data_IF_755324342026
#
_entry.id   IF_755324342026
#
_cell.length_a   1.000
_cell.length_b   1.000
_cell.length_c   1.000
_cell.angle_alpha   90.00
_cell.angle_beta   90.00
_cell.angle_gamma   90.00
#
_symmetry.space_group_name_H-M   'P 1'
#
loop_
_entity.id
_entity.type
_entity.pdbx_description
1 polymer ?
#
# COMPACT_ATOMS: atom_id res chain seq x y z
N UNK A 1 8.70 3.66 -14.84
CA UNK A 1 8.83 4.14 -13.52
C UNK A 1 8.44 5.89 -13.02
N UNK A 2 7.45 6.41 -12.67
CA UNK A 2 8.04 7.27 -12.75
C UNK A 2 9.36 8.24 -12.24
N UNK A 3 10.25 8.51 -13.08
CA UNK A 3 11.86 8.92 -12.91
C UNK A 3 12.70 9.24 -13.39
N UNK A 4 12.03 9.91 -14.64
CA UNK A 4 12.78 11.38 -15.46
C UNK A 4 12.21 12.63 -15.61
N UNK A 5 11.57 13.22 -14.72
CA UNK A 5 11.10 14.59 -14.49
C UNK A 5 10.72 14.64 -13.42
N UNK A 6 11.68 14.17 -11.99
CA UNK A 6 11.23 13.91 -10.42
C UNK A 6 11.34 15.08 -10.03
N UNK A 7 11.80 16.55 -10.83
CA UNK A 7 11.30 17.64 -9.47
C UNK A 7 11.13 19.27 -10.65
N UNK A 8 10.03 19.01 -10.49
CA UNK A 8 9.27 20.34 -11.08
C UNK A 8 8.04 20.91 -9.87
N UNK A 9 8.45 20.38 -9.07
CA UNK A 9 7.02 21.08 -7.75
C UNK A 9 6.82 22.37 -8.03
N UNK A 10 7.18 23.21 -9.10
CA UNK A 10 7.36 24.86 -9.02
C UNK A 10 7.39 25.92 -8.21
N UNK A 11 8.24 24.89 -6.90
CA UNK A 11 9.66 25.89 -6.06
C UNK A 11 10.77 25.32 -6.45
N UNK A 12 10.89 27.08 -6.48
CA UNK A 12 12.70 27.27 -6.26
C UNK A 12 13.70 26.71 -5.34
N UNK A 13 12.81 26.02 -4.02
CA UNK A 13 13.49 25.97 -2.85
C UNK A 13 13.99 24.68 -2.69
N UNK A 14 13.39 23.74 -3.32
CA UNK A 14 13.64 22.29 -3.36
C UNK A 14 14.67 21.28 -4.65
N UNK A 15 14.48 22.87 -5.25
CA UNK A 15 15.07 22.34 -6.57
C UNK A 15 16.26 22.05 -7.31
N UNK A 16 17.47 22.47 -6.06
CA UNK A 16 18.60 22.53 -6.00
C UNK A 16 19.26 21.61 -4.88
N UNK A 17 18.27 20.77 -4.46
CA UNK A 17 18.95 19.24 -4.08
C UNK A 17 18.67 18.13 -4.71
N UNK A 18 17.92 18.59 -5.50
CA UNK A 18 17.30 16.89 -6.28
C UNK A 18 18.28 15.70 -6.97
N UNK A 19 19.46 16.58 -7.34
CA UNK A 19 20.98 15.33 -8.42
C UNK A 19 21.44 15.22 -7.16
N UNK A 20 21.17 15.48 -6.01
CA UNK A 20 22.03 15.21 -4.88
C UNK A 20 21.31 14.09 -3.58
N UNK A 21 19.94 14.77 -3.56
CA UNK A 21 18.92 13.53 -3.09
C UNK A 21 18.27 12.57 -3.62
N UNK A 22 18.60 12.80 -4.48
CA UNK A 22 17.60 11.07 -5.33
C UNK A 22 17.46 9.90 -4.48
N UNK A 23 16.43 9.63 -4.60
CA UNK A 23 15.64 8.30 -3.60
C UNK A 23 14.90 7.55 -4.94
N UNK A 24 16.02 6.33 -5.40
CA UNK A 24 15.75 5.64 -6.36
C UNK A 24 14.93 4.71 -5.35
N UNK A 25 14.06 3.61 -6.21
CA UNK A 25 13.55 2.75 -5.41
C UNK A 25 14.17 1.70 -4.45
N UNK A 26 15.55 1.48 -5.42
CA UNK A 26 16.00 0.99 -4.55
C UNK A 26 16.49 1.18 -2.71
N UNK A 27 16.98 2.60 -3.11
CA UNK A 27 17.02 3.04 -1.59
C UNK A 27 15.85 3.16 -0.60
N UNK A 28 14.93 3.09 -1.43
CA UNK A 28 13.20 3.04 -0.63
C UNK A 28 13.09 1.67 0.89
N UNK A 29 13.61 0.53 -0.09
CA UNK A 29 13.71 -0.65 0.28
C UNK A 29 14.74 -0.89 1.01
N UNK A 30 15.85 -0.33 0.97
CA UNK A 30 16.82 -0.24 1.50
C UNK A 30 17.03 0.32 3.18
N UNK A 31 15.76 1.42 3.16
CA UNK A 31 15.89 1.97 4.55
C UNK A 31 14.89 1.04 5.53
N UNK A 32 14.07 0.49 4.57
CA UNK A 32 13.44 -0.40 4.99
C UNK A 32 13.29 -1.57 5.89
N UNK A 33 15.11 -2.45 4.77
CA UNK A 33 15.11 -3.40 5.48
C UNK A 33 16.01 -2.77 6.78
N UNK A 34 17.03 -2.05 6.22
CA UNK A 34 18.12 -1.48 7.63
C UNK A 34 17.29 -1.24 8.85
N UNK A 35 16.03 -0.48 8.66
CA UNK A 35 15.16 -0.34 10.20
C UNK A 35 14.31 -1.11 10.35
N UNK A 36 13.65 -1.67 9.76
CA UNK A 36 13.47 -3.13 10.37
C UNK A 36 14.33 -3.81 10.94
N UNK A 37 15.26 -4.50 10.53
CA UNK A 37 16.46 -4.89 11.03
C UNK A 37 16.59 -4.26 12.47
N UNK A 38 17.11 -3.13 12.35
CA UNK A 38 17.18 -2.60 14.00
C UNK A 38 16.33 -2.48 15.22
N UNK A 39 14.97 -2.46 14.37
CA UNK A 39 14.02 -2.68 15.55
C UNK A 39 13.77 -3.78 15.80
N UNK A 40 13.76 -4.82 15.02
CA UNK A 40 13.84 -5.92 15.18
C UNK A 40 15.53 -6.75 16.50
N UNK A 41 16.82 -6.12 16.75
CA UNK A 41 17.45 -6.41 17.35
C UNK A 41 17.33 -5.61 18.90
N UNK A 42 16.32 -3.81 18.22
CA UNK A 42 15.96 -3.23 19.96
C UNK A 42 15.17 -4.39 20.67
N UNK A 43 14.22 -4.67 19.75
CA UNK A 43 13.38 -5.66 20.41
C UNK A 43 13.85 -7.00 21.28
N UNK A 44 15.15 -7.71 20.59
CA UNK A 44 15.05 -8.52 21.09
C UNK A 44 15.80 -8.56 22.97
N UNK A 45 16.10 -7.13 22.83
CA UNK A 45 17.02 -6.76 24.04
C UNK A 45 15.71 -5.91 25.19
N UNK A 46 14.86 -5.60 24.50
CA UNK A 46 13.90 -4.96 25.28
C UNK A 46 13.41 -5.36 26.25
N UNK A 47 13.08 -4.94 27.88
CA UNK A 47 12.19 -5.67 29.16
C UNK A 47 10.23 -5.78 28.60
N UNK A 48 10.23 -4.87 27.43
CA UNK A 48 8.95 -4.82 27.27
C UNK A 48 7.56 -5.69 26.90
N UNK A 49 6.85 -6.18 27.08
CA UNK A 49 5.98 -6.92 26.58
C UNK A 49 5.10 -5.77 25.39
N UNK A 50 5.98 -7.03 24.07
CA UNK A 50 5.79 -7.11 22.50
C UNK A 50 4.81 -7.78 22.26
N UNK A 51 4.04 -7.34 21.65
CA UNK A 51 3.31 -8.59 20.48
C UNK A 51 3.84 -9.82 19.67
N UNK A 52 2.71 -10.62 19.45
CA UNK A 52 3.45 -12.36 19.56
C UNK A 52 4.65 -12.17 18.22
N UNK A 53 3.85 -10.88 16.95
CA UNK A 53 4.27 -10.39 16.00
C UNK A 53 5.97 -10.33 16.25
N UNK A 54 6.12 -8.98 17.02
CA UNK A 54 7.61 -8.23 16.76
C UNK A 54 7.83 -9.49 17.79
N UNK A 55 7.58 -10.11 18.77
CA UNK A 55 8.22 -11.12 19.45
C UNK A 55 8.72 -12.59 18.59
N UNK A 56 8.22 -12.77 17.71
CA UNK A 56 8.66 -13.66 16.73
C UNK A 56 9.45 -13.34 15.54
N UNK A 57 9.54 -11.91 15.39
CA UNK A 57 10.86 -11.39 14.63
C UNK A 57 11.96 -10.16 15.06
N UNK A 58 11.76 -10.83 16.34
CA UNK A 58 13.02 -10.02 17.47
C UNK A 58 14.64 -10.49 17.31
N UNK A 59 15.58 -10.37 17.15
CA UNK A 59 16.92 -10.99 17.18
C UNK A 59 17.44 -10.36 19.11
N UNK A 60 17.97 -11.72 19.36
CA UNK A 60 18.86 -11.59 20.34
C UNK A 60 20.27 -11.08 20.21
N UNK A 61 20.59 -11.66 18.57
CA UNK A 61 22.15 -11.22 18.61
C UNK A 61 22.00 -10.44 17.24
N UNK A 62 23.12 -9.84 17.20
CA UNK A 62 23.71 -9.30 15.79
C UNK A 62 24.37 -9.87 14.83
N UNK A 63 23.91 -10.05 13.62
CA UNK A 63 23.76 -10.37 12.47
C UNK A 63 25.49 -10.51 11.99
N UNK A 64 26.17 -11.76 11.65
CA UNK A 64 27.24 -11.26 10.87
C UNK A 64 26.88 -10.61 9.54
N UNK A 65 28.72 -10.02 9.66
CA UNK A 65 28.19 -8.83 8.15
C UNK A 65 28.28 -9.36 6.56
N UNK A 66 28.33 -10.92 6.93
CA UNK A 66 28.14 -11.58 5.83
C UNK A 66 26.48 -11.63 5.39
N UNK A 67 25.95 -11.92 6.24
CA UNK A 67 24.40 -12.59 6.95
C UNK A 67 23.68 -10.90 6.47
N UNK A 68 24.29 -10.26 6.55
CA UNK A 68 23.75 -8.94 6.83
C UNK A 68 23.83 -8.24 5.66
N UNK A 69 25.08 -8.44 4.83
CA UNK A 69 25.04 -7.78 3.63
C UNK A 69 24.32 -8.92 2.46
N UNK A 70 24.31 -10.32 2.84
CA UNK A 70 23.37 -10.91 1.89
C UNK A 70 21.72 -10.90 1.87
N UNK A 71 21.31 -10.43 3.12
CA UNK A 71 19.75 -10.32 3.47
C UNK A 71 19.73 -8.37 2.35
N UNK A 72 20.44 -7.46 2.94
CA UNK A 72 20.42 -6.25 1.74
C UNK A 72 20.71 -6.71 0.26
N UNK A 73 21.60 -7.25 -0.22
CA UNK A 73 21.65 -7.03 -1.39
C UNK A 73 21.25 -8.45 -2.49
N UNK A 74 20.80 -9.01 -1.60
CA UNK A 74 19.68 -10.52 -2.30
C UNK A 74 19.29 -10.12 -3.52
N UNK A 75 19.43 -10.75 -4.41
CA UNK A 75 19.08 -10.72 -5.96
C UNK A 75 17.73 -10.31 -6.17
N UNK A 76 17.00 -11.34 -5.41
CA UNK A 76 15.30 -11.36 -5.90
C UNK A 76 14.33 -10.25 -5.99
N UNK A 77 15.27 -9.18 -4.47
CA UNK A 77 14.29 -7.92 -4.21
C UNK A 77 15.90 -6.80 -3.94
N UNK A 78 16.43 -6.46 -4.63
CA UNK A 78 17.50 -5.24 -4.46
C UNK A 78 17.07 -4.50 -5.62
N UNK A 79 15.79 -4.34 -6.44
CA UNK A 79 15.66 -3.17 -7.37
C UNK A 79 14.56 -2.27 -7.02
N UNK A 80 13.94 -3.44 -6.52
CA UNK A 80 12.17 -2.97 -6.29
C UNK A 80 11.11 -3.50 -5.38
N UNK A 81 12.24 -3.91 -4.22
CA UNK A 81 11.09 -5.40 -3.10
C UNK A 81 11.07 -6.21 -4.17
N UNK A 82 10.02 -7.33 -3.44
CA UNK A 82 9.47 -6.69 -2.08
C UNK A 82 9.92 -7.03 -1.20
N UNK A 83 9.85 -5.93 0.11
CA UNK A 83 10.45 -6.15 1.63
C UNK A 83 9.88 -7.47 1.83
N UNK A 84 10.88 -8.34 2.75
CA UNK A 84 11.11 -9.62 4.02
C UNK A 84 11.72 -9.20 4.80
N UNK A 85 11.17 -9.56 6.20
CA UNK A 85 11.85 -10.14 7.20
C UNK A 85 13.26 -10.72 7.62
N UNK A 86 14.06 -10.00 8.11
CA UNK A 86 15.08 -10.68 8.53
C UNK A 86 15.42 -12.10 8.80
N UNK A 87 14.60 -12.53 9.80
CA UNK A 87 13.87 -13.36 10.20
C UNK A 87 13.76 -14.94 9.35
N UNK A 88 12.91 -14.53 8.77
CA UNK A 88 12.35 -15.24 7.67
C UNK A 88 13.12 -15.25 6.04
N UNK A 89 14.59 -14.76 6.23
CA UNK A 89 15.48 -14.41 4.89
C UNK A 89 16.61 -15.25 5.62
N UNK A 90 16.36 -15.08 6.85
CA UNK A 90 17.64 -16.44 7.53
C UNK A 90 17.09 -17.91 7.30
N UNK A 91 16.08 -18.18 7.79
CA UNK A 91 15.52 -19.33 7.57
C UNK A 91 15.69 -20.08 6.44
N UNK A 92 15.12 -19.04 5.55
CA UNK A 92 15.20 -19.49 3.83
C UNK A 92 16.24 -19.67 3.43
N UNK A 93 18.01 -18.87 3.93
CA UNK A 93 19.11 -19.22 3.39
C UNK A 93 19.87 -20.27 3.82
N UNK A 94 19.52 -20.83 5.03
CA UNK A 94 19.68 -21.86 6.01
C UNK A 94 18.58 -23.22 5.25
N UNK A 95 17.39 -23.07 5.15
CA UNK A 95 16.96 -24.21 4.95
C UNK A 95 16.56 -24.78 6.64
N UNK A 96 16.23 -23.94 6.92
CA UNK A 96 16.05 -23.71 8.48
C UNK A 96 14.58 -23.91 8.83
N UNK A 97 13.65 -23.85 9.55
CA UNK A 97 12.42 -23.03 10.42
C UNK A 97 11.58 -24.49 10.14
N UNK A 98 9.97 -24.14 10.52
CA UNK A 98 9.14 -25.01 9.80
C UNK A 98 8.97 -24.87 8.45
N UNK A 99 9.40 -23.79 7.50
CA UNK A 99 8.79 -23.87 6.05
C UNK A 99 10.03 -24.37 5.36
N UNK A 100 11.10 -24.17 5.14
CA UNK A 100 12.37 -24.06 4.76
C UNK A 100 13.40 -25.38 5.33
N UNK A 101 13.05 -25.79 6.27
CA UNK A 101 13.11 -26.63 6.65
C UNK A 101 13.04 -28.21 6.06
N UNK A 102 11.69 -28.58 5.63
CA UNK A 102 11.37 -29.64 4.72
C UNK A 102 11.01 -29.95 2.56
N UNK A 103 10.80 -30.73 2.41
CA UNK A 103 10.65 -29.79 1.07
C UNK A 103 10.03 -29.58 0.61
N UNK A 104 10.28 -27.85 -0.25
CA UNK A 104 9.37 -26.92 -1.05
C UNK A 104 9.01 -27.57 -1.98
N UNK A 105 7.80 -27.57 -2.20
CA UNK A 105 7.06 -27.91 -3.48
C UNK A 105 7.34 -27.41 -5.01
N UNK A 106 7.20 -27.87 -6.15
CA UNK A 106 7.69 -26.76 -7.09
C UNK A 106 6.99 -25.58 -7.50
N UNK A 107 7.81 -24.58 -7.61
CA UNK A 107 6.92 -23.29 -7.66
C UNK A 107 6.35 -23.13 -9.03
N UNK A 108 6.56 -23.83 -9.81
CA UNK A 108 6.24 -23.72 -11.14
C UNK A 108 5.06 -23.05 -12.04
N UNK A 109 3.57 -23.58 -11.63
CA UNK A 109 2.42 -22.84 -11.58
C UNK A 109 2.37 -21.83 -11.13
N UNK A 110 2.95 -21.43 -9.40
CA UNK A 110 2.51 -20.11 -8.66
C UNK A 110 3.45 -19.14 -9.70
N UNK A 111 4.59 -19.28 -9.98
CA UNK A 111 5.63 -18.50 -10.64
C UNK A 111 4.98 -18.42 -12.30
N UNK A 112 4.65 -19.14 -12.87
CA UNK A 112 4.35 -19.00 -14.58
C UNK A 112 2.92 -18.14 -14.01
N UNK A 113 1.80 -18.52 -13.20
CA UNK A 113 0.42 -17.34 -13.26
C UNK A 113 1.08 -15.78 -12.95
N UNK A 114 1.97 -15.49 -12.08
CA UNK A 114 2.20 -14.61 -11.37
C UNK A 114 3.56 -13.56 -12.99
N UNK A 115 3.85 -14.12 -13.81
CA UNK A 115 5.00 -14.07 -14.85
C UNK A 115 3.87 -13.48 -15.49
N UNK A 116 3.15 -14.44 -16.05
CA UNK A 116 1.34 -13.96 -16.99
C UNK A 116 1.07 -12.74 -16.72
N UNK A 117 0.26 -12.44 -15.46
CA UNK A 117 -0.16 -11.92 -15.03
C UNK A 117 0.68 -10.60 -15.17
N UNK A 118 2.30 -10.65 -15.08
CA UNK A 118 3.19 -9.27 -14.90
C UNK A 118 2.96 -8.97 -16.66
N UNK A 119 3.44 -9.94 -17.42
CA UNK A 119 3.11 -9.73 -18.84
C UNK A 119 2.02 -8.80 -19.31
N UNK A 120 0.95 -9.60 -19.10
CA UNK A 120 -0.39 -9.00 -19.47
C UNK A 120 -0.32 -7.04 -19.25
N UNK A 121 0.41 -6.81 -17.46
CA UNK A 121 0.37 -5.81 -17.29
C UNK A 121 1.02 -4.94 -18.52
N UNK A 122 2.14 -5.64 -18.55
CA UNK A 122 3.53 -5.24 -19.46
C UNK A 122 2.59 -4.92 -21.02
N UNK A 123 2.03 -5.17 -21.55
CA UNK A 123 1.03 -5.19 -22.52
C UNK A 123 0.74 -3.87 -22.77
N UNK A 124 -0.32 -4.06 -21.77
CA UNK A 124 -1.54 -3.01 -21.15
C UNK A 124 -0.29 -1.45 -21.30
N UNK A 125 0.34 -1.32 -20.49
CA UNK A 125 1.42 -0.48 -20.01
C UNK A 125 1.62 -0.25 -21.61
N UNK A 126 2.39 -0.93 -22.36
CA UNK A 126 2.93 -0.34 -23.54
C UNK A 126 1.89 0.38 -24.41
N UNK A 127 0.93 -0.55 -24.44
CA UNK A 127 -0.23 0.32 -25.21
C UNK A 127 -1.35 0.92 -25.16
N UNK A 128 -0.64 1.53 -24.10
CA UNK A 128 -1.29 2.66 -23.61
C UNK A 128 -0.37 3.86 -23.08
N UNK A 129 0.80 3.91 -22.51
CA UNK A 129 1.78 4.77 -22.57
C UNK A 129 1.53 5.96 -23.14
N UNK A 130 0.99 6.65 -24.38
CA UNK A 130 0.86 8.07 -24.61
C UNK A 130 -0.51 8.36 -23.94
N UNK A 131 -1.07 7.45 -23.70
CA UNK A 131 -2.62 7.76 -23.21
C UNK A 131 -2.30 7.50 -21.35
N UNK A 132 -1.51 8.00 -20.62
CA UNK A 132 -1.42 7.24 -19.13
C UNK A 132 -0.33 8.32 -18.64
N UNK A 133 -0.39 9.88 -19.22
CA UNK A 133 0.26 11.43 -18.15
C UNK A 133 -1.01 11.61 -17.42
N UNK A 134 -0.49 11.49 -16.08
CA UNK A 134 -1.46 12.33 -15.52
C UNK A 134 -1.84 13.76 -15.46
N UNK A 135 -0.73 14.32 -16.27
CA UNK A 135 -1.35 15.86 -16.73
C UNK A 135 -2.03 15.81 -17.28
N UNK A 136 -2.66 14.84 -18.52
CA UNK A 136 -3.72 14.86 -19.08
C UNK A 136 -5.36 15.12 -18.15
N UNK A 137 -5.33 14.68 -17.00
CA UNK A 137 -6.37 14.92 -15.45
C UNK A 137 -6.86 16.05 -15.85
N UNK A 138 -5.74 17.03 -15.89
CA UNK A 138 -5.92 18.66 -15.54
C UNK A 138 -6.12 19.54 -16.65
N UNK A 139 -5.63 19.16 -17.76
CA UNK A 139 -5.26 19.84 -19.13
C UNK A 139 -6.69 20.61 -19.64
N UNK A 140 -6.66 21.58 -20.19
CA UNK A 140 -7.51 22.96 -20.33
C UNK A 140 -8.44 21.89 -21.65
N UNK A 141 -7.82 21.39 -22.35
CA UNK A 141 -8.58 19.96 -23.34
C UNK A 141 -10.01 18.79 -22.46
N UNK A 142 -8.66 18.67 -21.38
CA UNK A 142 -9.57 17.40 -20.62
C UNK A 142 -10.80 18.19 -19.47
N UNK A 143 -10.91 19.91 -18.87
CA UNK A 143 -12.01 20.08 -18.72
C UNK A 143 -13.05 20.66 -19.47
N UNK A 144 -12.42 20.71 -20.68
CA UNK A 144 -13.83 21.17 -21.59
C UNK A 144 -14.56 19.90 -21.63
N UNK A 145 -14.38 18.91 -21.72
CA UNK A 145 -15.36 17.74 -21.67
C UNK A 145 -16.30 17.43 -20.73
N UNK A 146 -17.44 16.81 -21.29
CA UNK A 146 -18.41 16.58 -20.59
C UNK A 146 -17.83 15.42 -19.39
N UNK A 147 -18.58 16.14 -17.93
CA UNK A 147 -18.00 15.34 -16.76
C UNK A 147 -17.99 13.58 -16.53
N UNK A 148 -19.03 12.83 -17.43
CA UNK A 148 -18.47 11.53 -17.14
C UNK A 148 -17.45 10.97 -18.39
N UNK A 149 -17.17 12.03 -19.10
CA UNK A 149 -15.63 11.72 -20.07
C UNK A 149 -14.69 11.70 -19.50
N UNK A 150 -14.65 13.00 -18.75
CA UNK A 150 -13.13 13.45 -17.69
C UNK A 150 -13.39 11.92 -16.51
N UNK A 151 -14.17 11.41 -16.34
CA UNK A 151 -14.12 10.94 -15.27
C UNK A 151 -13.78 9.61 -15.34
N UNK A 152 -14.38 8.71 -16.56
CA UNK A 152 -13.68 7.81 -17.40
C UNK A 152 -11.82 8.09 -17.71
N UNK A 153 -11.60 9.48 -18.49
CA UNK A 153 -9.93 9.63 -18.31
C UNK A 153 -9.33 9.64 -16.82
N UNK A 154 -9.94 10.14 -16.07
CA UNK A 154 -9.69 9.98 -14.43
C UNK A 154 -9.69 8.73 -14.11
N UNK A 155 -10.38 8.37 -14.49
CA UNK A 155 -10.23 6.41 -13.77
C UNK A 155 -9.24 6.16 -14.81
N UNK A 156 -8.84 5.80 -15.52
CA UNK A 156 -7.56 5.21 -16.46
C UNK A 156 -7.17 5.45 -16.18
N UNK A 157 -6.31 6.65 -16.16
CA UNK A 157 -5.28 7.56 -16.56
C UNK A 157 -4.89 6.94 -14.73
N UNK A 158 -5.19 7.04 -13.94
CA UNK A 158 -4.92 6.57 -12.28
C UNK A 158 -5.11 5.01 -12.07
N UNK A 159 -5.71 4.14 -12.69
CA UNK A 159 -5.20 2.68 -12.82
C UNK A 159 -4.27 2.65 -13.54
N UNK A 160 -3.76 3.36 -14.45
CA UNK A 160 -2.42 3.37 -15.68
C UNK A 160 -1.22 3.40 -14.42
N UNK A 161 -1.42 4.26 -13.73
CA UNK A 161 0.01 4.71 -13.06
C UNK A 161 -0.10 3.15 -12.14
N UNK A 162 -1.75 2.96 -11.47
CA UNK A 162 -0.87 1.94 -10.63
C UNK A 162 -0.79 0.30 -11.41
N UNK A 163 -0.99 -0.04 -12.78
CA UNK A 163 -0.83 -0.39 -13.11
C UNK A 163 0.90 -0.95 -13.33
N UNK A 164 1.53 -0.17 -13.08
CA UNK A 164 2.92 0.04 -13.02
C UNK A 164 3.32 -0.97 -12.28
N UNK A 165 3.08 -0.51 -11.26
CA UNK A 165 3.33 -1.26 -9.67
C UNK A 165 2.83 -2.28 -9.68
N UNK A 166 1.23 -2.91 -10.38
CA UNK A 166 1.15 -4.68 -10.56
C UNK A 166 2.59 -5.48 -11.66
N UNK A 167 2.62 -4.62 -12.59
CA UNK A 167 3.63 -5.11 -13.39
C UNK A 167 4.55 -5.38 -12.14
N UNK A 168 5.71 -4.49 -11.97
CA UNK A 168 7.30 -4.63 -11.27
C UNK A 168 7.25 -5.57 -9.92
N UNK A 169 6.08 -5.29 -9.36
CA UNK A 169 5.80 -6.23 -7.87
C UNK A 169 5.40 -7.29 -7.89
N UNK A 170 4.42 -7.72 -9.04
CA UNK A 170 4.16 -9.17 -9.03
C UNK A 170 5.15 -9.63 -10.12
N UNK A 171 5.81 -9.40 -10.88
CA UNK A 171 7.26 -9.60 -11.37
C UNK A 171 8.40 -10.58 -10.51
N UNK A 172 8.50 -9.03 -9.60
CA UNK A 172 9.87 -9.40 -8.64
C UNK A 172 9.72 -10.80 -7.62
N UNK A 173 7.37 -10.47 -7.01
CA UNK A 173 7.19 -11.87 -6.18
C UNK A 173 7.28 -13.30 -7.26
N UNK A 174 6.96 -13.45 -8.71
CA UNK A 174 7.51 -14.19 -9.08
C UNK A 174 8.66 -14.86 -9.18
N UNK A 175 9.62 -14.12 -9.38
CA UNK A 175 11.49 -13.97 -9.11
C UNK A 175 11.77 -14.51 -7.59
N UNK A 176 10.95 -14.38 -6.76
CA UNK A 176 10.79 -14.65 -5.02
C UNK A 176 10.30 -16.50 -5.03
N UNK A 177 9.11 -16.34 -6.14
CA UNK A 177 8.48 -18.11 -5.68
C UNK A 177 9.55 -18.59 -6.71
N UNK A 178 10.34 -18.39 -7.47
CA UNK A 178 11.08 -19.18 -8.45
C UNK A 178 12.47 -19.79 -7.72
N UNK A 179 12.62 -18.64 -6.88
CA UNK A 179 14.08 -18.95 -5.97
C UNK A 179 13.66 -19.52 -4.53
N UNK A 180 12.18 -20.13 -4.50
CA UNK A 180 11.42 -20.81 -2.99
C UNK A 180 11.19 -19.98 -2.13
N UNK A 181 11.32 -18.98 -2.39
CA UNK A 181 11.40 -18.10 -0.97
C UNK A 181 10.11 -17.51 -0.89
N UNK A 182 9.36 -17.36 -1.83
CA UNK A 182 7.31 -16.79 -1.58
C UNK A 182 7.08 -18.19 -1.14
N UNK A 183 7.52 -19.34 -0.67
CA UNK A 183 6.38 -20.44 -0.21
C UNK A 183 6.05 -20.01 1.15
N UNK A 184 4.79 -20.14 1.71
CA UNK A 184 4.00 -20.11 2.62
C UNK A 184 3.58 -21.38 3.31
N UNK A 185 3.78 -22.47 3.34
CA UNK A 185 3.65 -23.39 4.05
C UNK A 185 2.21 -23.94 2.84
N UNK A 186 1.31 -24.70 3.55
CA UNK A 186 0.30 -25.26 2.84
C UNK A 186 -1.15 -25.00 3.79
N UNK A 187 -2.09 -24.80 2.63
CA UNK A 187 -3.35 -24.66 3.07
C UNK A 187 -4.59 -25.61 2.30
N UNK A 188 -5.15 -26.64 3.27
CA UNK A 188 -5.50 -27.48 2.80
C UNK A 188 -5.16 -28.65 1.72
N UNK A 189 -4.03 -28.78 2.18
CA UNK A 189 -2.75 -29.36 1.66
C UNK A 189 -2.47 -28.69 -0.18
N UNK A 190 -3.02 -28.00 -0.31
CA UNK A 190 -2.53 -26.73 -1.59
C UNK A 190 -1.15 -25.94 -1.25
N UNK A 191 0.01 -25.83 -2.05
CA UNK A 191 0.79 -25.04 -1.15
C UNK A 191 0.51 -23.57 -1.22
N UNK A 192 0.91 -22.62 -0.87
CA UNK A 192 0.99 -21.21 -0.35
C UNK A 192 1.84 -20.88 -1.12
N UNK A 193 2.11 -19.40 -2.04
CA UNK A 193 3.03 -18.80 -2.46
C UNK A 193 3.09 -17.59 -2.55
N UNK A 194 2.63 -17.15 -1.07
CA UNK A 194 2.18 -15.63 -0.75
C UNK A 194 2.62 -15.12 0.21
N UNK A 195 4.02 -15.34 0.80
CA UNK A 195 4.61 -15.24 2.09
C UNK A 195 5.40 -14.14 1.72
N UNK A 196 6.08 -13.44 0.49
CA UNK A 196 6.66 -11.94 -0.05
C UNK A 196 5.76 -11.26 -1.54
N UNK A 197 4.03 -11.34 -1.06
CA UNK A 197 3.62 -10.86 -2.18
C UNK A 197 3.37 -9.43 -1.42
N UNK A 198 4.21 -8.23 -2.47
CA UNK A 198 3.75 -7.21 -2.17
C UNK A 198 2.26 -6.46 -2.15
N UNK A 199 1.83 -7.04 -3.47
CA UNK A 199 0.56 -6.59 -3.84
C UNK A 199 -0.66 -7.97 -4.91
N UNK A 200 -1.74 -7.59 -4.12
CA UNK A 200 -3.01 -8.03 -4.75
C UNK A 200 -3.65 -7.00 -5.49
N UNK A 201 -3.62 -7.22 -6.40
CA UNK A 201 -4.50 -6.47 -7.68
C UNK A 201 -5.42 -6.73 -7.77
N UNK A 202 -6.24 -7.77 -7.61
CA UNK A 202 -7.52 -8.23 -7.83
C UNK A 202 -8.12 -7.36 -6.29
N UNK A 203 -7.50 -7.75 -5.64
CA UNK A 203 -8.23 -6.86 -4.01
C UNK A 203 -8.24 -5.62 -3.82
N UNK A 204 -6.92 -5.15 -4.72
CA UNK A 204 -7.08 -3.59 -4.90
C UNK A 204 -7.91 -3.12 -5.82
N UNK A 205 -8.36 -3.96 -6.63
CA UNK A 205 -9.27 -3.01 -7.72
C UNK A 205 -10.44 -3.33 -7.71
N UNK A 206 -10.79 -4.58 -6.60
CA UNK A 206 -12.12 -5.44 -6.36
C UNK A 206 -12.59 -4.68 -4.48
N UNK A 207 -12.16 -4.12 -3.79
CA UNK A 207 -12.17 -3.31 -2.67
C UNK A 207 -13.35 -2.62 -2.62
N UNK A 208 -14.23 -2.80 -1.54
CA UNK A 208 -15.43 -2.29 -1.02
C UNK A 208 -15.05 -1.20 -0.38
N UNK A 209 -13.81 -1.10 0.04
CA UNK A 209 -13.63 0.30 1.90
C UNK A 209 -12.18 0.35 1.19
N UNK A 210 -11.32 1.93 1.37
CA UNK A 210 -10.47 2.22 1.46
C UNK A 210 -9.25 1.55 2.24
N UNK A 211 -9.27 1.07 3.51
CA UNK A 211 -9.04 0.16 4.02
C UNK A 211 -8.50 -1.37 3.13
N UNK A 212 -9.83 -1.68 2.40
CA UNK A 212 -9.04 -3.33 1.87
C UNK A 212 -8.97 -2.95 0.78
N UNK A 213 -8.73 -2.44 -0.09
CA UNK A 213 -7.72 -1.41 -0.93
C UNK A 213 -6.10 -1.27 -0.51
N UNK A 214 -6.09 -0.24 0.92
CA UNK A 214 -4.37 -0.43 1.15
C UNK A 214 -4.16 -1.89 1.97
N UNK A 215 -5.10 -2.31 2.28
CA UNK A 215 -4.36 -3.89 3.04
C UNK A 215 -4.19 -4.98 1.60
N UNK A 216 -3.97 -3.95 0.21
CA UNK A 216 -3.90 -5.21 -1.03
C UNK A 216 -3.01 -4.36 -1.24
N UNK A 217 -2.57 -3.21 -1.03
CA UNK A 217 -1.30 -2.54 -2.10
C UNK A 217 0.01 -2.19 -1.35
N UNK A 218 0.92 -2.39 -1.50
CA UNK A 218 2.32 -2.55 -1.29
C UNK A 218 2.26 -2.79 0.63
N UNK A 219 2.03 -4.15 0.08
CA UNK A 219 1.79 -5.10 1.71
C UNK A 219 3.23 -5.26 2.55
N UNK A 220 3.62 -5.31 2.00
CA UNK A 220 5.22 -5.65 2.90
C UNK A 220 6.15 -4.11 3.04
N UNK A 221 5.61 -3.15 2.64
CA UNK A 221 5.43 -1.23 2.92
C UNK A 221 4.02 -1.25 4.60
N UNK A 222 3.71 -1.77 4.25
CA UNK A 222 2.47 -1.70 5.05
C UNK A 222 3.09 -2.62 6.22
N UNK A 223 3.06 -3.97 5.93
CA UNK A 223 4.20 -4.67 7.25
C UNK A 223 5.43 -3.92 8.03
N UNK A 224 6.00 -3.37 7.13
CA UNK A 224 6.83 -2.23 7.54
C UNK A 224 6.62 -0.95 8.68
N UNK A 225 5.53 -0.62 7.77
CA UNK A 225 5.02 1.00 8.66
C UNK A 225 4.47 0.47 10.19
N UNK A 226 4.09 -0.55 9.84
CA UNK A 226 3.25 -0.89 11.17
C UNK A 226 4.27 -1.61 12.29
N UNK A 227 5.16 -2.18 11.80
CA UNK A 227 6.45 -2.51 13.04
C UNK A 227 6.96 -1.42 13.77
N UNK A 228 7.96 -0.23 12.74
CA UNK A 228 8.10 0.54 12.89
C UNK A 228 7.61 1.94 13.93
N UNK A 229 6.39 1.91 13.03
CA UNK A 229 5.51 3.09 13.79
C UNK A 229 4.15 3.11 14.46
N UNK A 230 3.27 2.18 13.58
CA UNK A 230 1.88 1.63 14.49
C UNK A 230 2.15 1.35 15.68
N UNK A 231 3.52 0.22 16.01
CA UNK A 231 3.07 -0.51 17.05
C UNK A 231 3.97 -0.20 18.44
N UNK A 232 4.46 1.07 17.82
CA UNK A 232 5.50 1.65 18.71
C UNK A 232 5.00 3.20 19.60
N UNK A 233 3.86 3.64 18.94
CA UNK A 233 3.10 5.29 19.35
C UNK A 233 2.41 4.21 20.15
N UNK A 234 1.73 5.35 21.60
CA UNK A 234 0.50 4.83 22.21
C UNK A 234 -0.26 5.64 22.05
N UNK A 235 -0.76 6.67 20.89
CA UNK A 235 -1.35 7.42 20.42
C UNK A 235 -1.47 7.77 18.91
N UNK A 236 -2.52 8.07 18.33
CA UNK A 236 -2.39 8.92 17.17
C UNK A 236 -1.56 8.17 15.76
N UNK A 237 -2.04 6.71 16.21
CA UNK A 237 -1.17 5.34 15.64
C UNK A 237 -1.38 5.81 13.89
N UNK A 238 -2.39 5.77 13.79
CA UNK A 238 -2.60 6.10 11.92
C UNK A 238 -2.45 7.20 11.52
N UNK A 239 -2.20 8.38 12.11
CA UNK A 239 -1.79 10.08 11.55
C UNK A 239 0.07 9.75 11.42
N UNK A 240 0.90 8.50 12.63
CA UNK A 240 1.92 7.95 12.73
C UNK A 240 2.51 7.35 11.20
N UNK A 241 1.94 6.77 10.85
CA UNK A 241 1.84 5.60 9.72
C UNK A 241 1.93 6.75 8.58
N UNK A 242 0.72 7.57 8.62
CA UNK A 242 0.97 8.33 7.56
C UNK A 242 1.90 9.55 7.24
N UNK A 243 2.19 9.60 8.27
CA UNK A 243 3.49 10.75 8.22
C UNK A 243 4.41 9.89 7.74
N UNK A 244 4.51 9.18 8.40
CA UNK A 244 6.03 8.32 8.26
C UNK A 244 5.78 8.06 6.57
N UNK A 245 5.09 7.47 6.35
CA UNK A 245 4.79 7.00 4.41
C UNK A 245 5.18 8.02 4.31
N UNK A 246 4.62 9.43 4.16
CA UNK A 246 5.10 10.55 3.29
C UNK A 246 6.01 11.06 3.50
N UNK A 247 6.82 11.14 4.39
CA UNK A 247 8.52 11.41 4.66
C UNK A 247 9.84 10.61 3.88
N UNK A 248 8.89 8.97 3.92
CA UNK A 248 9.42 7.49 3.30
C UNK A 248 9.52 8.00 1.59
N UNK A 249 8.37 8.51 1.34
CA UNK A 249 8.00 8.82 -0.42
C UNK A 249 9.33 10.07 -0.49
N UNK A 250 9.20 11.06 0.28
CA UNK A 250 10.19 12.07 -0.30
C UNK A 250 9.47 13.61 0.31
N UNK A 251 10.24 14.48 0.01
CA UNK A 251 9.88 16.08 0.17
C UNK A 251 8.92 16.46 -0.72
N UNK A 252 8.17 16.26 -1.08
CA UNK A 252 7.18 16.38 -2.88
C UNK A 252 6.03 16.73 -2.03
N UNK A 253 5.31 18.11 -2.17
CA UNK A 253 4.00 18.16 -1.79
C UNK A 253 3.27 17.31 -2.10
N UNK A 254 3.02 16.97 -2.70
CA UNK A 254 2.01 15.98 -3.67
C UNK A 254 2.23 14.84 -2.59
N UNK A 255 3.10 13.87 -2.01
CA UNK A 255 3.25 13.09 -0.98
C UNK A 255 2.26 13.52 0.04
N UNK A 256 2.45 15.12 0.68
CA UNK A 256 2.00 15.13 1.81
C UNK A 256 0.32 15.28 1.93
N UNK A 257 0.47 15.86 0.64
CA UNK A 257 -1.28 16.07 0.11
C UNK A 257 -2.27 14.61 0.16
N UNK A 258 -1.45 14.18 -0.73
CA UNK A 258 -1.80 12.23 -0.64
C UNK A 258 -1.85 11.55 0.68
N UNK A 259 -0.94 11.89 1.48
CA UNK A 259 -1.13 10.97 2.94
C UNK A 259 -2.34 11.39 3.69
N UNK A 260 -2.32 12.85 3.88
CA UNK A 260 -2.95 13.74 4.89
C UNK A 260 -4.36 13.34 4.10
N UNK A 261 -5.07 13.55 2.95
CA UNK A 261 -6.11 12.94 2.01
C UNK A 261 -6.55 11.64 2.59
N UNK A 262 -5.02 10.75 2.57
CA UNK A 262 -5.99 9.05 2.49
C UNK A 262 -5.68 8.64 4.51
N UNK A 263 -5.41 9.32 5.21
CA UNK A 263 -5.56 9.80 6.82
C UNK A 263 -6.85 9.87 7.24
N UNK A 264 -7.21 11.05 6.36
CA UNK A 264 -8.98 11.07 6.60
C UNK A 264 -9.90 10.76 6.35
N UNK A 265 -9.60 10.20 4.78
CA UNK A 265 -10.32 9.38 4.47
C UNK A 265 -10.20 8.13 5.02
N UNK A 266 -9.33 7.05 5.67
CA UNK A 266 -9.51 5.99 6.42
C UNK A 266 -10.44 6.37 7.65
N UNK A 267 -10.11 7.47 7.94
CA UNK A 267 -10.83 7.87 9.63
C UNK A 267 -12.46 7.83 9.28
N UNK A 268 -12.65 8.67 7.90
CA UNK A 268 -13.69 8.83 7.76
C UNK A 268 -14.62 7.68 7.18
N UNK A 269 -14.00 6.56 6.09
CA UNK A 269 -14.43 5.42 5.92
C UNK A 269 -15.01 4.11 6.95
N UNK A 270 -13.74 4.38 8.29
CA UNK A 270 -13.98 3.69 9.39
C UNK A 270 -15.31 3.86 9.98
N UNK A 271 -15.64 5.00 10.16
CA UNK A 271 -16.82 5.91 10.89
C UNK A 271 -17.97 5.89 10.12
N UNK A 272 -17.95 6.12 8.58
CA UNK A 272 -19.09 5.31 7.91
C UNK A 272 -19.21 3.75 7.99
N UNK A 273 -18.65 2.85 8.01
CA UNK A 273 -18.61 1.60 8.27
C UNK A 273 -19.20 1.01 9.62
N UNK A 274 -19.25 1.87 10.51
CA UNK A 274 -19.60 1.61 11.99
C UNK A 274 -21.14 2.48 11.94
N UNK A 275 -21.29 3.32 11.42
CA UNK A 275 -22.40 3.76 11.36
C UNK A 275 -23.76 3.34 9.91
N UNK A 276 -23.32 3.03 9.40
CA UNK A 276 -24.03 2.91 8.11
C UNK A 276 -24.35 1.45 8.40
N UNK A 277 -23.60 0.27 8.07
CA UNK A 277 -23.54 -0.66 7.22
C UNK A 277 -24.16 -1.31 7.78
N UNK A 278 -24.70 -1.68 9.50
CA UNK A 278 -25.24 -2.50 10.09
C UNK A 278 -27.09 -2.41 9.48
N UNK A 279 -27.72 -1.08 9.09
CA UNK A 279 -28.89 -0.42 8.32
C UNK A 279 -28.92 -1.43 7.13
N UNK A 280 -27.93 -1.75 6.50
CA UNK A 280 -27.96 -2.47 5.30
C UNK A 280 -27.95 -4.13 5.20
N UNK A 281 -27.13 -4.56 6.59
CA UNK A 281 -27.29 -6.05 6.60
C UNK A 281 -28.64 -6.75 6.36
N UNK A 282 -29.57 -6.09 6.77
CA UNK A 282 -31.24 -6.62 6.80
C UNK A 282 -31.89 -7.54 5.98
N UNK A 283 -31.32 -7.01 4.85
CA UNK A 283 -31.83 -7.77 3.63
C UNK A 283 -30.88 -8.05 2.39
N UNK A 284 -30.74 -8.97 1.69
CA UNK A 284 -29.80 -9.19 0.32
C UNK A 284 -29.78 -7.87 -0.67
N UNK A 285 -30.66 -7.68 -0.89
CA UNK A 285 -30.73 -6.39 -2.17
C UNK A 285 -30.03 -5.48 -1.18
N UNK A 286 -30.30 -4.93 0.11
CA UNK A 286 -29.55 -3.82 0.67
C UNK A 286 -28.41 -3.93 1.03
N UNK A 287 -27.81 -5.23 0.94
CA UNK A 287 -26.64 -5.69 1.06
C UNK A 287 -25.32 -5.11 -0.23
N UNK A 288 -26.41 -5.79 -1.34
CA UNK A 288 -25.66 -5.52 -2.57
C UNK A 288 -25.25 -4.08 -2.74
N UNK A 289 -26.71 -3.49 -2.52
CA UNK A 289 -27.21 -1.99 -3.07
C UNK A 289 -25.61 -1.26 -2.19
N UNK A 290 -25.32 -1.38 -0.62
CA UNK A 290 -24.52 -0.76 0.14
C UNK A 290 -22.88 -1.62 -0.49
N UNK A 291 -22.69 -2.31 -0.96
CA UNK A 291 -21.60 -2.95 -1.69
C UNK A 291 -21.54 -2.31 -3.16
N UNK A 292 -21.94 -1.83 -3.76
CA UNK A 292 -21.85 -1.13 -5.08
C UNK A 292 -21.73 -0.09 -4.81
N UNK A 293 -22.65 0.66 -4.12
CA UNK A 293 -22.52 2.04 -3.86
C UNK A 293 -21.24 2.14 -3.04
N UNK A 294 -20.68 1.87 -1.95
CA UNK A 294 -19.39 1.48 -1.52
C UNK A 294 -18.08 0.87 -2.45
N UNK A 295 -18.35 0.38 -3.05
CA UNK A 295 -17.06 0.14 -4.20
C UNK A 295 -16.80 1.58 -5.42
N UNK A 296 -18.13 2.27 -5.85
CA UNK A 296 -17.57 3.13 -6.38
C UNK A 296 -17.41 4.16 -5.68
N UNK A 297 -17.75 4.67 -4.04
CA UNK A 297 -17.34 5.55 -3.86
C UNK A 297 -15.68 5.23 -3.10
N UNK A 298 -15.61 3.90 -3.01
CA UNK A 298 -13.94 3.59 -2.46
C UNK A 298 -13.15 3.97 -3.94
N UNK A 299 -13.60 3.62 -5.15
CA UNK A 299 -12.55 3.59 -6.43
C UNK A 299 -12.63 5.09 -6.40
N UNK A 300 -13.48 6.18 -6.29
CA UNK A 300 -13.57 7.77 -6.64
C UNK A 300 -12.62 8.14 -5.08
N UNK A 301 -12.71 7.90 -4.18
CA UNK A 301 -12.11 8.21 -2.93
C UNK A 301 -10.12 7.47 -3.12
N UNK A 302 -10.17 6.73 -3.82
CA UNK A 302 -8.68 6.10 -4.21
C UNK A 302 -7.92 7.23 -5.45
N UNK A 303 -8.67 7.16 -6.41
CA UNK A 303 -8.18 8.48 -7.57
C UNK A 303 -8.06 9.61 -7.26
N UNK A 304 -8.82 9.94 -6.14
CA UNK A 304 -9.26 11.48 -5.84
C UNK A 304 -7.69 11.43 -5.17
N UNK A 305 -7.60 10.50 -3.68
CA UNK A 305 -6.28 10.83 -2.36
C UNK A 305 -4.86 10.49 -3.76
N UNK A 306 -4.87 9.87 -4.97
CA UNK A 306 -3.22 9.26 -5.36
C UNK A 306 -3.00 10.43 -6.37
N UNK A 307 -4.08 10.89 -6.48
CA UNK A 307 -3.92 12.40 -7.89
C UNK A 307 -2.11 13.19 -7.45
N UNK A 308 -2.34 13.49 -6.48
CA UNK A 308 -1.41 14.24 -6.27
C UNK A 308 -0.02 13.51 -5.42
N UNK A 309 -0.35 12.42 -5.72
CA UNK A 309 1.26 11.54 -5.39
C UNK A 309 1.49 11.48 -6.58
N UNK A 310 0.92 10.40 -8.03
CA UNK A 310 1.43 10.50 -9.16
C UNK A 310 1.81 11.68 -9.63
N UNK A 311 1.66 13.12 -9.46
CA UNK A 311 1.91 14.45 -10.24
C UNK A 311 3.38 14.44 -9.35
N UNK A 312 3.15 14.02 -7.80
CA UNK A 312 4.64 14.73 -6.91
C UNK A 312 4.39 16.39 -7.01
N UNK A 313 2.92 17.08 -7.11
CA UNK A 313 3.15 18.15 -6.87
C UNK A 313 2.09 18.66 -6.48
N UNK A 314 1.93 19.50 -5.69
CA UNK A 314 1.64 20.61 -4.58
C UNK A 314 -0.11 21.21 -5.83
N UNK A 315 0.51 22.14 -6.79
CA UNK A 315 -0.47 22.80 -8.03
C UNK A 315 -1.42 21.85 -8.15
N UNK A 316 -0.99 21.05 -9.32
CA UNK A 316 -2.09 19.55 -10.01
C UNK A 316 -3.06 19.15 -9.41
N UNK A 317 -2.48 18.65 -7.63
CA UNK A 317 -3.60 18.61 -7.19
C UNK A 317 -4.22 19.66 -6.56
N UNK A 318 -4.07 20.18 -6.21
CA UNK A 318 -4.61 21.58 -5.72
C UNK A 318 -6.01 21.98 -6.66
N UNK A 319 -5.46 21.81 -7.77
CA UNK A 319 -6.46 22.47 -9.44
C UNK A 319 -7.53 21.08 -9.43
N UNK A 320 -7.36 19.87 -9.17
CA UNK A 320 -7.95 18.52 -8.99
C UNK A 320 -8.90 18.81 -8.28
N UNK A 321 -8.75 19.11 -6.76
CA UNK A 321 -9.53 19.25 -5.82
C UNK A 321 -10.17 20.47 -5.82
N UNK A 322 -9.59 21.55 -6.28
CA UNK A 322 -10.61 22.64 -7.02
C UNK A 322 -11.53 22.04 -7.83
N UNK A 323 -11.65 21.47 -8.64
CA UNK A 323 -12.38 21.05 -10.05
C UNK A 323 -13.51 20.43 -9.36
N UNK A 324 -12.99 19.30 -8.41
CA UNK A 324 -14.19 18.39 -7.40
C UNK A 324 -14.67 19.06 -6.33
N UNK A 325 -14.49 20.58 -6.08
CA UNK A 325 -15.39 21.22 -5.01
C UNK A 325 -15.03 20.86 -3.46
N UNK A 326 -13.54 19.80 -3.11
CA UNK A 326 -13.36 19.51 -2.05
C UNK A 326 -14.04 17.97 -1.79
N UNK A 327 -14.97 18.12 -2.39
CA UNK A 327 -15.93 16.52 -1.96
C UNK A 327 -15.68 15.60 -1.37
N UNK A 328 -14.50 14.99 -1.46
CA UNK A 328 -14.19 14.05 -0.47
C UNK A 328 -13.78 14.47 0.87
N UNK A 329 -12.52 15.78 0.73
CA UNK A 329 -12.52 16.26 1.85
C UNK A 329 -13.87 16.48 3.37
N UNK A 330 -14.53 17.26 1.92
CA UNK A 330 -15.56 17.82 3.02
C UNK A 330 -16.80 16.43 3.49
N UNK A 331 -16.88 16.03 2.57
CA UNK A 331 -17.71 14.56 3.29
C UNK A 331 -16.99 13.74 4.43
N UNK A 332 -15.47 13.85 3.96
CA UNK A 332 -14.50 13.00 5.56
C UNK A 332 -14.80 13.49 6.88
N UNK A 333 -14.87 15.01 6.65
CA UNK A 333 -15.07 16.08 8.06
C UNK A 333 -16.52 15.36 8.50
N UNK A 334 -17.48 15.63 7.66
CA UNK A 334 -18.49 15.22 7.98
C UNK A 334 -19.07 14.22 8.39
N UNK A 335 -18.69 12.88 7.74
CA UNK A 335 -18.86 11.43 8.64
C UNK A 335 -17.92 11.19 9.94
N UNK A 336 -16.84 11.99 10.10
CA UNK A 336 -15.82 11.91 11.17
C UNK A 336 -16.92 12.77 12.72
N UNK A 337 -17.09 14.22 12.21
CA UNK A 337 -17.36 14.61 13.20
C UNK A 337 -18.96 14.74 13.57
N UNK A 338 -20.19 14.69 12.44
CA UNK A 338 -21.48 15.27 12.15
C UNK A 338 -22.07 13.67 12.27
N UNK A 339 -21.81 12.97 11.35
CA UNK A 339 -22.22 11.25 10.98
C UNK A 339 -22.53 10.45 12.53
N UNK A 340 -21.64 10.38 13.52
CA UNK A 340 -22.27 9.26 14.71
C UNK A 340 -22.88 10.36 15.22
N UNK A 341 -23.63 11.39 15.58
CA UNK A 341 -24.34 12.30 16.04
C UNK A 341 -25.75 11.96 15.41
N UNK A 342 -25.83 12.14 13.96
CA UNK A 342 -27.13 11.67 13.29
C UNK A 342 -27.57 9.91 13.35
N UNK A 343 -26.52 9.47 12.79
CA UNK A 343 -26.60 7.81 12.92
C UNK A 343 -25.67 7.13 13.63
N UNK A 344 -25.71 6.70 15.13
CA UNK A 344 -25.18 6.55 16.46
C UNK A 344 -24.53 5.11 15.61
N UNK A 345 -23.30 4.83 15.54
CA UNK A 345 -23.13 3.91 15.69
C UNK A 345 -23.82 2.67 16.74
N UNK A 346 -23.75 1.41 16.45
CA UNK A 346 -24.36 0.46 17.39
C UNK A 346 -23.73 0.32 18.74
N UNK A 347 -24.41 0.27 19.64
CA UNK A 347 -23.81 0.25 21.11
C UNK A 347 -23.19 -0.98 21.04
N UNK A 348 -22.06 -0.80 21.63
CA UNK A 348 -21.07 -1.97 22.07
C UNK A 348 -21.63 -2.72 23.23
N UNK A 349 -22.78 -3.11 22.97
CA UNK A 349 -23.30 -3.93 24.56
C UNK A 349 -23.68 -5.32 23.91
N UNK A 350 -23.44 -6.55 25.08
CA UNK A 350 -22.68 -7.66 24.73
C UNK A 350 -22.02 -8.34 23.54
N UNK A 351 -20.22 -8.80 24.12
CA UNK A 351 -20.20 -9.55 24.18
C UNK A 351 -19.31 -10.53 25.46
N UNK A 352 -19.52 -9.68 26.31
CA UNK A 352 -19.27 -9.91 27.60
C UNK A 352 -20.52 -10.47 28.80
N UNK A 353 -21.57 -11.26 27.68
CA UNK A 353 -22.50 -12.22 28.67
C UNK A 353 -22.59 -13.92 27.74
N UNK A 354 -21.85 -14.71 27.54
CA UNK A 354 -21.79 -15.75 27.10
C UNK A 354 -20.10 -16.61 27.16
N UNK A 355 -19.54 -16.47 28.24
CA UNK A 355 -18.48 -17.23 28.80
C UNK A 355 -18.92 -18.83 29.50
#
# INVERSE_FOLDING_TARGET
MPGVHTFYDGSKLLAPLVPYIGLDSDKMVMVQKVTLLAFSLHDGHAKKDLSDTLRKESLSEVPSILAYLSYLFKFQTILAGPLSIYTDYIDYINGTGELYGKAVPSPFWAAFKKLLTAFCFGVLIYRYADFSEPEQIISPEAFTMPFYQWLGLFWFVIFMQRAQYYYVWIFSDAVCNLSGFGFNGFAENEPKWDKITNVDAWKVETALSFKDTLDGWNITTMQWLRRVAYERVPKYRTASVYLLSAIWHGFFLGYYLTFVTGALITLAARTVRRCVRHHFKTKLWKSRLYDFTTFFATKFALMYATFPFVTMNLSPGMILYRRLYFCIHIFSIFAIFLLPKILPPLRSERITKEK
#
